data_IF_589560027632
#
_entry.id   IF_589560027632
#
_cell.length_a   1.000
_cell.length_b   1.000
_cell.length_c   1.000
_cell.angle_alpha   90.00
_cell.angle_beta   90.00
_cell.angle_gamma   90.00
#
_symmetry.space_group_name_H-M   'P 1'
#
loop_
_entity.id
_entity.type
_entity.pdbx_description
1 polymer ?
#
# COMPACT_ATOMS: atom_id res chain seq x y z
N UNK A 1 5.62 -20.22 -18.34
CA UNK A 1 5.53 -19.07 -17.22
C UNK A 1 4.76 -17.84 -17.55
N UNK A 2 3.66 -17.71 -17.24
CA UNK A 2 3.16 -16.22 -17.83
C UNK A 2 3.87 -15.13 -16.73
N UNK A 3 3.94 -13.91 -17.21
CA UNK A 3 4.90 -12.92 -17.10
C UNK A 3 4.17 -12.34 -15.87
N UNK A 4 4.66 -12.10 -14.59
CA UNK A 4 4.27 -11.40 -13.66
C UNK A 4 3.69 -10.11 -13.87
N UNK A 5 3.99 -9.12 -14.93
CA UNK A 5 2.97 -8.24 -15.23
C UNK A 5 1.56 -8.75 -16.02
N UNK A 6 1.44 -9.62 -17.24
CA UNK A 6 0.56 -9.85 -17.34
C UNK A 6 -0.68 -10.24 -16.29
N UNK A 7 -0.11 -11.50 -15.35
CA UNK A 7 -0.97 -11.95 -14.28
C UNK A 7 -1.52 -10.57 -13.41
N UNK A 8 -0.77 -9.76 -13.30
CA UNK A 8 -1.40 -7.73 -12.50
C UNK A 8 -2.21 -7.17 -13.28
N UNK A 9 -2.01 -7.61 -14.69
CA UNK A 9 -2.67 -6.66 -15.97
C UNK A 9 -4.21 -7.81 -15.81
N UNK A 10 -4.26 -9.00 -15.44
CA UNK A 10 -5.15 -10.02 -15.59
C UNK A 10 -6.12 -9.50 -14.01
N UNK A 11 -5.30 -9.30 -13.12
CA UNK A 11 -6.16 -9.26 -11.79
C UNK A 11 -6.54 -7.67 -11.60
N UNK A 12 -6.29 -6.85 -12.43
CA UNK A 12 -6.31 -5.59 -12.73
C UNK A 12 -7.66 -5.49 -13.16
N UNK A 13 -8.22 -5.83 -14.79
CA UNK A 13 -8.97 -6.33 -15.45
C UNK A 13 -10.15 -7.30 -14.93
N UNK A 14 -9.89 -7.89 -13.98
CA UNK A 14 -11.19 -8.65 -13.34
C UNK A 14 -11.89 -7.71 -12.09
N UNK A 15 -10.52 -6.74 -11.19
CA UNK A 15 -11.33 -6.07 -10.23
C UNK A 15 -11.56 -5.00 -10.60
N UNK A 16 -11.43 -4.22 -11.53
CA UNK A 16 -11.68 -2.50 -11.75
C UNK A 16 -13.19 -2.55 -11.88
N UNK A 17 -14.04 -3.10 -12.56
CA UNK A 17 -15.71 -3.02 -12.02
C UNK A 17 -15.88 -3.27 -10.51
N UNK A 18 -15.33 -3.99 -9.57
CA UNK A 18 -15.76 -4.67 -8.59
C UNK A 18 -15.78 -4.07 -7.28
N UNK A 19 -15.55 -2.74 -7.31
CA UNK A 19 -15.63 -1.58 -6.12
C UNK A 19 -16.58 -2.14 -5.27
N UNK A 20 -18.37 -2.07 -5.50
CA UNK A 20 -19.03 -2.24 -4.65
C UNK A 20 -19.59 -3.74 -4.20
N UNK A 21 -18.72 -4.38 -4.86
CA UNK A 21 -18.93 -5.92 -4.57
C UNK A 21 -17.63 -5.97 -3.63
N UNK A 22 -16.64 -5.49 -3.94
CA UNK A 22 -15.27 -5.20 -2.44
C UNK A 22 -15.88 -4.36 -1.01
N UNK A 23 -16.47 -3.62 -1.21
CA UNK A 23 -17.16 -3.21 -0.31
C UNK A 23 -18.29 -3.74 0.62
N UNK A 24 -18.58 -4.91 -0.05
CA UNK A 24 -19.71 -5.97 0.75
C UNK A 24 -18.75 -6.83 1.02
N UNK A 25 -18.24 -7.52 0.40
CA UNK A 25 -17.11 -8.15 0.92
C UNK A 25 -15.63 -7.97 1.79
N UNK A 26 -15.67 -6.74 2.15
CA UNK A 26 -14.53 -6.28 3.39
C UNK A 26 -15.76 -6.20 4.64
N UNK A 27 -17.21 -5.39 4.19
CA UNK A 27 -18.33 -5.97 5.43
C UNK A 27 -18.50 -7.14 5.93
N UNK A 28 -18.23 -8.25 5.04
CA UNK A 28 -18.76 -9.58 5.63
C UNK A 28 -17.66 -10.23 5.88
N UNK A 29 -16.25 -9.85 5.66
CA UNK A 29 -15.05 -10.18 6.42
C UNK A 29 -14.39 -10.16 7.26
N UNK A 30 -14.63 -8.39 7.78
CA UNK A 30 -13.50 -7.90 8.89
C UNK A 30 -14.58 -8.07 10.18
N UNK A 31 -13.83 -9.06 11.22
CA UNK A 31 -14.33 -9.25 12.14
C UNK A 31 -14.08 -7.92 13.77
N UNK A 32 -12.79 -7.22 13.22
CA UNK A 32 -12.75 -6.09 14.18
C UNK A 32 -12.29 -5.02 13.04
N UNK A 33 -11.96 -3.92 13.59
CA UNK A 33 -11.62 -2.33 13.17
C UNK A 33 -10.65 -1.62 14.14
N UNK A 34 -10.22 -0.89 13.59
CA UNK A 34 -8.85 -0.28 13.99
C UNK A 34 -8.41 1.35 13.26
N UNK A 35 -7.89 2.40 14.17
CA UNK A 35 -7.90 3.47 13.28
C UNK A 35 -6.27 3.82 13.59
N UNK A 36 -5.95 4.46 12.82
CA UNK A 36 -4.82 5.52 12.31
C UNK A 36 -4.66 6.64 12.20
N UNK A 37 -3.98 7.61 12.56
CA UNK A 37 -3.51 8.75 11.93
C UNK A 37 -1.97 9.58 10.83
N UNK A 38 -2.34 10.05 10.18
CA UNK A 38 -1.10 10.54 9.79
C UNK A 38 -1.31 11.14 8.56
N UNK A 39 -0.63 11.64 7.59
CA UNK A 39 -0.23 11.96 6.13
C UNK A 39 -0.54 10.64 5.56
N UNK A 40 0.35 10.02 5.63
CA UNK A 40 0.88 8.88 5.27
C UNK A 40 -0.58 8.05 6.19
N UNK A 41 -0.82 6.77 5.41
CA UNK A 41 -1.54 5.43 6.32
C UNK A 41 -0.29 5.03 7.04
N UNK A 42 -0.69 3.87 8.60
CA UNK A 42 0.47 3.84 9.41
C UNK A 42 0.79 2.32 8.49
N UNK A 43 -0.01 1.62 7.70
CA UNK A 43 -0.26 0.28 6.93
C UNK A 43 0.53 0.21 5.64
N UNK A 44 1.71 -0.13 5.13
CA UNK A 44 1.26 -0.75 3.39
C UNK A 44 1.97 -1.57 2.98
N UNK A 45 1.25 -2.50 2.07
CA UNK A 45 1.66 -3.46 1.61
C UNK A 45 3.40 -3.67 1.11
N UNK A 46 3.45 -2.73 1.19
CA UNK A 46 5.21 -2.86 0.75
C UNK A 46 6.11 -1.84 1.74
N UNK A 47 6.91 -3.05 1.98
CA UNK A 47 8.45 -1.90 3.02
C UNK A 47 8.38 -0.86 2.86
N UNK A 48 8.70 0.30 3.76
CA UNK A 48 9.40 1.53 3.52
C UNK A 48 8.55 2.51 2.54
N UNK A 49 7.23 2.58 1.99
CA UNK A 49 6.63 2.65 1.11
C UNK A 49 6.37 4.55 1.04
N UNK A 50 6.48 4.71 2.59
CA UNK A 50 5.81 6.00 2.93
C UNK A 50 7.50 6.64 3.01
N UNK A 51 8.47 6.43 3.13
CA UNK A 51 9.87 6.58 3.84
C UNK A 51 10.32 6.95 2.42
N UNK A 52 10.15 5.81 1.47
CA UNK A 52 10.56 6.07 0.19
C UNK A 52 10.93 7.00 -0.84
N UNK A 53 9.43 7.75 -0.11
CA UNK A 53 8.91 8.86 -0.69
C UNK A 53 9.26 10.34 0.01
N UNK A 54 10.32 10.08 0.76
CA UNK A 54 10.51 11.35 2.30
C UNK A 54 10.08 11.23 3.25
N UNK A 55 8.66 10.17 3.44
CA UNK A 55 7.22 10.68 3.91
C UNK A 55 7.79 9.95 5.36
N UNK A 56 6.99 10.51 6.33
CA UNK A 56 6.97 9.39 7.87
C UNK A 56 5.89 8.43 7.28
N UNK A 57 5.39 7.05 7.84
CA UNK A 57 3.92 6.70 7.92
C UNK A 57 3.33 7.19 9.10
N UNK A 58 2.00 6.66 8.92
CA UNK A 58 1.18 6.94 10.65
C UNK A 58 1.40 6.25 11.14
N UNK A 59 0.66 6.85 12.06
CA UNK A 59 0.46 5.51 13.34
C UNK A 59 -0.87 4.92 13.85
N UNK A 60 -1.24 3.72 14.33
CA UNK A 60 -1.88 3.32 14.75
C UNK A 60 -2.41 4.07 15.73
N UNK A 61 -3.97 4.67 16.71
CA UNK A 61 -4.35 4.61 17.36
C UNK A 61 -4.38 3.85 18.83
N UNK A 62 -4.32 4.29 20.08
CA UNK A 62 -4.46 3.46 21.22
C UNK A 62 -5.75 3.44 21.17
N UNK A 63 -6.76 4.75 21.07
CA UNK A 63 -8.21 4.48 21.16
C UNK A 63 -9.10 3.63 19.89
N UNK A 64 -9.55 2.62 20.63
CA UNK A 64 -10.58 1.49 19.60
C UNK A 64 -11.25 2.30 18.54
N UNK A 65 -12.26 3.56 19.44
CA UNK A 65 -13.37 4.35 19.15
C UNK A 65 -12.82 5.85 18.45
N UNK A 66 -12.86 6.19 17.24
CA UNK A 66 -12.70 7.34 16.53
C UNK A 66 -13.47 7.48 15.38
N UNK A 67 -13.69 8.95 15.43
CA UNK A 67 -14.67 9.67 14.28
C UNK A 67 -13.75 9.55 13.07
N UNK A 68 -14.43 9.67 11.52
CA UNK A 68 -13.76 10.23 10.73
C UNK A 68 -13.22 11.57 10.80
N UNK A 69 -12.10 11.83 10.49
CA UNK A 69 -11.30 12.65 10.44
C UNK A 69 -10.14 13.06 9.06
N UNK A 70 -10.02 13.92 8.76
CA UNK A 70 -8.78 14.81 7.78
C UNK A 70 -7.90 13.51 8.19
N UNK A 71 -6.88 13.20 7.48
CA UNK A 71 -5.75 12.32 7.49
C UNK A 71 -6.17 10.92 9.00
N UNK A 72 -7.21 10.58 8.58
CA UNK A 72 -7.55 9.83 9.74
C UNK A 72 -7.93 8.34 8.41
N UNK A 73 -7.49 7.55 9.16
CA UNK A 73 -7.61 6.26 8.95
C UNK A 73 -8.29 4.85 9.52
N UNK A 74 -9.37 4.15 8.87
CA UNK A 74 -9.80 3.15 9.62
C UNK A 74 -9.44 2.24 8.71
N UNK A 75 -8.99 1.28 9.29
CA UNK A 75 -8.45 -0.61 9.09
C UNK A 75 -9.03 -1.81 9.56
N UNK A 76 -9.49 -2.52 8.19
CA UNK A 76 -10.48 -3.56 8.85
C UNK A 76 -9.53 -5.12 8.44
N UNK A 77 -9.72 -5.30 9.66
CA UNK A 77 -8.83 -7.10 10.27
C UNK A 77 -9.77 -8.24 10.05
N UNK A 78 -9.52 -9.23 9.47
CA UNK A 78 -10.07 -10.82 9.50
C UNK A 78 -9.81 -11.30 10.59
N UNK A 79 -9.93 -12.36 10.68
CA UNK A 79 -10.35 -13.21 11.95
C UNK A 79 -9.13 -13.90 12.49
N UNK A 80 -7.57 -13.53 11.76
CA UNK A 80 -6.35 -13.89 11.91
C UNK A 80 -5.58 -12.53 12.21
N UNK A 81 -6.56 -11.77 12.65
CA UNK A 81 -5.74 -9.95 13.05
C UNK A 81 -4.70 -9.18 11.52
N UNK A 82 -5.21 -10.30 10.53
CA UNK A 82 -4.85 -9.49 9.04
C UNK A 82 -5.29 -8.47 8.76
N UNK A 83 -4.67 -7.15 8.00
CA UNK A 83 -5.59 -6.12 7.42
C UNK A 83 -5.89 -6.44 6.11
N UNK A 84 -7.27 -6.59 6.01
CA UNK A 84 -7.97 -6.52 4.77
C UNK A 84 -8.28 -5.78 3.97
N UNK A 85 -8.23 -4.37 5.00
CA UNK A 85 -9.21 -2.94 3.97
C UNK A 85 -8.84 -1.95 4.64
N UNK A 86 -8.67 -0.76 4.00
CA UNK A 86 -8.09 0.65 4.80
C UNK A 86 -9.37 1.29 3.97
N UNK A 87 -9.51 2.44 4.77
CA UNK A 87 -11.05 3.49 4.22
C UNK A 87 -9.35 4.68 4.72
N UNK A 88 -9.37 5.32 3.76
CA UNK A 88 -8.48 6.79 3.72
C UNK A 88 -9.18 7.73 3.76
N UNK A 89 -9.66 8.55 4.51
CA UNK A 89 -10.37 10.03 5.23
C UNK A 89 -9.66 11.22 4.67
N UNK A 90 -9.58 11.64 2.77
CA UNK A 90 -8.96 13.03 2.79
C UNK A 90 -9.78 14.39 3.22
N UNK A 91 -10.81 14.28 2.83
CA UNK A 91 -11.33 16.12 3.32
C UNK A 91 -13.07 15.36 3.57
N UNK A 92 -13.83 16.34 4.25
CA UNK A 92 -15.48 16.61 4.35
C UNK A 92 -15.69 17.63 3.35
N UNK A 93 -16.65 16.91 2.81
CA UNK A 93 -17.26 18.09 1.55
C UNK A 93 -18.88 18.41 2.30
N UNK A 94 -18.74 20.10 2.83
CA UNK A 94 -19.70 20.82 3.17
C UNK A 94 -21.05 20.46 2.35
N UNK A 95 -20.67 20.32 1.25
CA UNK A 95 -22.06 20.65 0.53
C UNK A 95 -22.94 19.00 0.15
N UNK A 96 -22.12 18.17 0.04
CA UNK A 96 -22.57 16.71 0.26
C UNK A 96 -23.23 16.14 1.41
N UNK A 97 -22.06 16.71 2.64
CA UNK A 97 -22.27 16.04 3.82
C UNK A 97 -21.51 15.00 4.20
N UNK A 98 -20.66 14.61 3.16
CA UNK A 98 -20.07 13.77 3.20
C UNK A 98 -18.48 13.37 3.28
N UNK A 99 -17.80 12.52 3.18
CA UNK A 99 -16.40 12.27 3.20
C UNK A 99 -15.89 11.63 1.27
N UNK A 100 -15.04 12.56 1.24
CA UNK A 100 -14.24 11.99 0.06
C UNK A 100 -13.14 10.65 0.95
N UNK A 101 -13.21 9.72 0.33
CA UNK A 101 -12.18 8.51 0.59
C UNK A 101 -11.24 7.84 -0.47
N UNK A 102 -10.08 7.15 0.27
CA UNK A 102 -9.43 6.42 -0.66
C UNK A 102 -9.95 4.76 -0.09
N UNK A 103 -9.92 3.83 -0.77
CA UNK A 103 -10.27 2.47 -0.47
C UNK A 103 -8.81 1.39 -0.79
N UNK A 104 -8.29 0.30 0.06
CA UNK A 104 -7.78 -0.44 -0.23
C UNK A 104 -8.01 -1.72 0.17
N UNK A 105 -7.78 -2.68 -0.76
CA UNK A 105 -8.31 -3.89 -0.05
C UNK A 105 -7.30 -5.11 -0.26
N UNK A 106 -7.24 -6.18 0.58
CA UNK A 106 -6.45 -7.11 0.73
C UNK A 106 -6.93 -8.22 0.28
N UNK A 107 -6.38 -9.07 -0.08
CA UNK A 107 -6.10 -10.71 -0.64
C UNK A 107 -5.10 -11.59 0.13
N UNK A 108 -5.44 -11.89 0.76
CA UNK A 108 -4.22 -13.22 1.45
C UNK A 108 -4.38 -14.70 0.50
N UNK A 109 -2.87 -14.92 0.02
CA UNK A 109 -2.74 -16.88 0.11
C UNK A 109 -1.69 -17.10 0.35
N UNK A 110 -1.70 -18.30 0.37
CA UNK A 110 -0.12 -19.04 1.24
C UNK A 110 1.21 -18.33 1.06
N UNK A 111 1.25 -17.78 -0.20
CA UNK A 111 2.45 -17.14 -0.23
C UNK A 111 2.51 -16.41 -1.13
N UNK A 112 1.26 -15.19 -1.21
CA UNK A 112 1.51 -13.67 -1.87
C UNK A 112 0.19 -13.20 -0.88
N UNK A 113 0.24 -12.02 -1.25
CA UNK A 113 -0.97 -10.75 -0.74
C UNK A 113 -1.35 -10.08 -1.98
N UNK A 114 -2.22 -9.82 -2.64
CA UNK A 114 -2.69 -8.92 -3.45
C UNK A 114 -3.43 -7.90 -2.96
N UNK A 115 -2.84 -6.69 -3.23
CA UNK A 115 -3.41 -5.24 -2.92
C UNK A 115 -3.94 -4.91 -4.16
N UNK A 116 -5.79 -3.99 -3.74
CA UNK A 116 -6.07 -3.52 -4.65
C UNK A 116 -6.58 -1.75 -4.61
N UNK A 117 -6.02 -1.02 -4.85
CA UNK A 117 -6.25 0.75 -4.52
C UNK A 117 -6.47 1.42 -5.50
N UNK A 118 -7.73 1.81 -4.91
CA UNK A 118 -8.47 2.52 -5.84
C UNK A 118 -8.19 3.95 -5.45
N UNK A 119 -9.01 4.75 -6.60
CA UNK A 119 -9.12 6.85 -6.66
C UNK A 119 -10.27 6.67 -5.15
N UNK A 120 -10.39 8.20 -5.40
CA UNK A 120 -11.25 8.37 -4.48
C UNK A 120 -12.28 8.76 -4.85
N UNK A 121 -13.57 8.54 -4.40
CA UNK A 121 -14.67 8.76 -4.41
C UNK A 121 -15.29 9.39 -2.62
N UNK A 122 -16.83 9.56 -3.19
CA UNK A 122 -17.41 9.98 -1.54
C UNK A 122 -18.03 8.68 -0.81
N UNK A 123 -17.52 8.80 0.33
CA UNK A 123 -17.89 7.65 1.24
C UNK A 123 -18.36 6.61 1.21
N UNK A 124 -19.59 6.97 0.41
CA UNK A 124 -21.57 6.48 0.10
C UNK A 124 -21.23 5.54 -1.23
N UNK A 125 -20.45 6.47 -2.35
CA UNK A 125 -20.77 6.51 -3.58
C UNK A 125 -19.97 4.59 -3.76
N UNK A 126 -20.52 3.81 -4.53
CA UNK A 126 -19.95 2.61 -5.30
C UNK A 126 -19.32 2.52 -6.46
N UNK A 127 -18.86 3.80 -7.01
CA UNK A 127 -18.35 4.10 -8.00
C UNK A 127 -17.05 4.31 -7.80
N UNK A 128 -15.65 3.77 -8.16
CA UNK A 128 -14.29 4.81 -7.93
C UNK A 128 -13.39 3.53 -8.56
N UNK A 129 -12.48 4.29 -9.39
CA UNK A 129 -11.69 3.31 -10.47
C UNK A 129 -10.53 2.79 -9.83
N UNK A 130 -10.37 1.64 -9.76
CA UNK A 130 -8.72 0.98 -9.62
C UNK A 130 -7.91 1.96 -10.22
N UNK A 131 -7.03 2.13 -9.42
CA UNK A 131 -5.46 2.79 -9.69
C UNK A 131 -4.29 1.84 -9.97
N UNK A 132 -4.32 1.06 -9.26
CA UNK A 132 -2.98 0.26 -9.13
C UNK A 132 -3.61 -1.13 -7.91
N UNK A 133 -2.74 -2.24 -8.94
CA UNK A 133 -2.79 -3.55 -8.06
C UNK A 133 -1.35 -4.04 -7.75
N UNK A 134 -1.52 -4.08 -6.79
CA UNK A 134 -0.21 -4.70 -5.58
C UNK A 134 0.25 -5.66 -5.33
N UNK A 135 1.19 -7.00 -5.98
CA UNK A 135 1.44 -8.41 -5.70
C UNK A 135 2.81 -8.03 -4.73
N UNK A 136 2.67 -8.55 -3.56
CA UNK A 136 3.26 -9.02 -2.59
C UNK A 136 4.14 -10.30 -2.59
N UNK A 137 5.07 -11.13 -2.72
CA UNK A 137 5.43 -12.23 -2.52
C UNK A 137 6.43 -12.69 -0.97
N UNK A 138 5.39 -13.81 -1.00
CA UNK A 138 6.13 -13.67 0.90
C UNK A 138 6.99 -15.26 0.98
N UNK A 139 7.92 -15.34 1.51
CA UNK A 139 8.34 -16.48 2.40
C UNK A 139 8.24 -16.77 3.80
N UNK A 140 7.02 -17.66 3.63
CA UNK A 140 7.16 -17.33 5.12
C UNK A 140 5.72 -16.30 5.45
N UNK A 141 6.19 -15.66 6.69
CA UNK A 141 5.97 -14.16 6.46
C UNK A 141 6.94 -13.20 6.51
N UNK A 142 7.93 -13.22 5.58
CA UNK A 142 9.20 -12.62 5.04
C UNK A 142 8.65 -11.79 3.71
N UNK A 143 8.65 -10.66 3.25
CA UNK A 143 8.12 -9.88 1.80
C UNK A 143 9.53 -10.24 1.23
N UNK A 144 9.22 -10.91 0.28
CA UNK A 144 10.60 -10.63 -0.78
C UNK A 144 10.65 -10.14 -2.05
N UNK A 145 9.52 -10.03 -2.53
CA UNK A 145 8.96 -8.94 -3.76
C UNK A 145 7.80 -8.31 -3.44
N UNK A 146 7.74 -6.96 -4.56
CA UNK A 146 6.77 -6.60 -4.60
C UNK A 146 6.65 -6.33 -6.36
N UNK A 147 5.12 -6.55 -6.84
CA UNK A 147 5.04 -6.09 -7.51
C UNK A 147 3.87 -5.15 -7.86
N UNK A 148 3.97 -3.91 -8.73
CA UNK A 148 2.83 -3.10 -9.07
C UNK A 148 2.46 -2.82 -10.37
N UNK A 149 1.05 -2.87 -10.69
CA UNK A 149 0.70 -2.70 -12.05
C UNK A 149 -0.52 -1.15 -11.71
N UNK A 150 -0.37 -0.46 -12.64
CA UNK A 150 -1.29 0.81 -12.46
C UNK A 150 -2.33 1.34 -14.23
N UNK A 151 -3.16 1.91 -13.68
CA UNK A 151 -4.03 2.27 -14.54
C UNK A 151 -3.26 3.19 -15.76
N UNK A 152 -2.51 4.11 -15.97
CA UNK A 152 -1.38 4.26 -17.19
C UNK A 152 -0.47 3.51 -17.57
N UNK A 153 -0.86 1.98 -17.56
CA UNK A 153 0.00 0.95 -17.44
C UNK A 153 1.70 1.21 -16.94
N UNK A 154 1.67 1.78 -15.88
CA UNK A 154 3.36 1.94 -15.41
C UNK A 154 3.35 0.43 -14.40
N UNK A 155 4.57 -0.30 -14.56
CA UNK A 155 5.11 -0.97 -13.74
C UNK A 155 6.30 -1.31 -12.85
N UNK A 156 6.16 -2.13 -11.78
CA UNK A 156 7.28 -1.79 -11.19
C UNK A 156 7.23 -3.05 -10.33
N UNK A 157 8.96 -3.20 -9.92
CA UNK A 157 9.10 -4.20 -9.14
C UNK A 157 9.78 -3.95 -8.19
N UNK A 158 9.91 -4.17 -6.73
CA UNK A 158 11.10 -4.39 -5.58
C UNK A 158 11.26 -5.43 -5.39
N UNK A 159 12.48 -5.82 -5.06
CA UNK A 159 13.22 -7.02 -4.27
C UNK A 159 14.08 -6.45 -2.76
N UNK A 160 13.66 -7.11 -2.01
CA UNK A 160 13.74 -6.75 -0.79
C UNK A 160 15.26 -7.95 -0.39
N UNK A 161 16.18 -7.16 0.12
CA UNK A 161 17.37 -7.93 0.77
C UNK A 161 17.37 -7.89 2.00
N UNK A 162 17.57 -8.84 2.90
CA UNK A 162 18.06 -8.90 4.03
C UNK A 162 19.06 -8.99 5.45
N UNK A 163 19.30 -9.38 6.48
CA UNK A 163 20.64 -9.33 7.02
C UNK A 163 20.00 -9.21 8.30
N UNK A 164 20.27 -10.61 8.90
CA UNK A 164 19.55 -11.00 10.40
C UNK A 164 18.20 -10.73 10.82
N UNK A 165 17.39 -10.47 9.44
CA UNK A 165 15.78 -10.91 9.46
C UNK A 165 15.37 -9.25 9.34
N UNK A 166 16.39 -7.91 9.18
CA UNK A 166 16.03 -6.54 8.65
C UNK A 166 16.36 -6.55 7.63
N UNK A 167 15.55 -6.29 6.68
CA UNK A 167 15.36 -5.45 5.57
C UNK A 167 17.04 -4.32 5.28
N UNK A 168 17.98 -4.64 4.72
CA UNK A 168 19.26 -3.70 3.88
C UNK A 168 19.14 -2.87 3.27
N UNK A 169 18.67 -3.76 2.21
CA UNK A 169 18.80 -2.86 1.27
C UNK A 169 17.37 -3.33 0.04
N UNK A 170 16.84 -2.28 -0.74
CA UNK A 170 15.71 -2.40 -1.54
C UNK A 170 16.22 -2.08 -3.29
N UNK A 171 15.82 -2.98 -4.18
CA UNK A 171 16.57 -2.99 -5.60
C UNK A 171 14.80 -2.68 -6.32
N UNK A 172 15.00 -1.61 -6.61
CA UNK A 172 13.27 -1.42 -7.38
C UNK A 172 13.66 -0.75 -8.61
N UNK A 173 13.41 -1.88 -9.63
CA UNK A 173 12.78 -1.65 -11.03
C UNK A 173 11.70 -1.02 -11.60
N UNK A 174 11.31 0.27 -12.62
CA UNK A 174 10.18 0.53 -12.93
C UNK A 174 10.36 1.03 -14.41
N UNK A 175 9.12 0.74 -15.03
CA UNK A 175 8.78 0.76 -16.39
C UNK A 175 7.97 2.00 -16.89
N UNK A 176 8.44 3.09 -16.34
CA UNK A 176 7.46 4.35 -16.55
C UNK A 176 7.11 5.11 -18.50
N UNK A 177 7.49 4.10 -19.03
CA UNK A 177 7.50 4.52 -20.26
C UNK A 177 9.46 4.55 -20.80
N UNK A 178 9.79 4.86 -19.70
CA UNK A 178 11.35 5.04 -19.56
C UNK A 178 11.69 3.69 -18.15
N UNK A 179 12.99 2.95 -18.85
CA UNK A 179 13.70 1.79 -17.78
C UNK A 179 14.03 2.47 -16.48
N UNK A 180 13.89 2.67 -15.29
CA UNK A 180 14.60 3.37 -14.32
C UNK A 180 15.10 2.44 -13.23
N UNK A 181 16.03 2.36 -12.91
CA UNK A 181 16.20 1.24 -11.62
C UNK A 181 17.14 1.87 -10.56
N UNK A 182 16.49 1.86 -9.34
CA UNK A 182 17.29 2.56 -7.91
C UNK A 182 17.44 1.45 -6.91
N UNK A 183 18.38 1.89 -6.47
CA UNK A 183 18.95 0.62 -5.19
C UNK A 183 19.29 1.85 -4.01
N UNK A 184 18.26 1.45 -2.82
CA UNK A 184 18.38 1.73 -1.34
C UNK A 184 19.03 1.13 -0.98
N UNK A 185 19.86 1.64 0.55
CA UNK A 185 20.54 1.14 1.07
C UNK A 185 19.54 1.41 3.01
N UNK A 186 19.14 0.88 3.58
CA UNK A 186 18.26 0.73 4.80
C UNK A 186 18.92 0.69 5.95
N UNK A 187 19.24 1.47 6.83
CA UNK A 187 20.03 1.24 8.27
C UNK A 187 18.70 1.50 9.23
N UNK A 188 18.41 0.90 10.35
CA UNK A 188 17.04 0.94 10.92
C UNK A 188 17.63 1.48 12.98
N UNK A 189 18.83 1.62 12.98
CA UNK A 189 19.32 1.37 14.40
C UNK A 189 20.65 2.76 13.81
N UNK A 190 20.65 3.73 15.08
CA UNK A 190 19.74 4.08 16.32
C UNK A 190 18.44 4.47 15.54
N UNK A 191 18.19 5.14 14.41
CA UNK A 191 16.89 5.83 13.53
C UNK A 191 17.27 5.23 12.10
N UNK A 192 15.68 5.32 11.76
CA UNK A 192 15.84 4.73 10.20
C UNK A 192 16.30 5.97 9.40
N UNK A 193 17.12 5.62 8.42
CA UNK A 193 17.98 6.25 7.71
C UNK A 193 17.67 5.59 6.67
N UNK A 194 17.23 6.14 5.10
CA UNK A 194 17.50 5.14 4.08
C UNK A 194 18.08 5.96 2.78
N UNK A 195 19.16 5.96 1.95
CA UNK A 195 20.10 6.42 0.99
C UNK A 195 19.81 5.50 -0.48
N UNK A 196 20.00 6.42 -1.23
CA UNK A 196 19.46 6.06 -2.90
C UNK A 196 21.25 6.04 -2.78
N UNK A 197 21.67 4.84 -3.47
CA UNK A 197 23.01 5.09 -4.56
C UNK A 197 22.44 5.16 -6.00
N UNK A 198 23.19 6.90 -6.36
CA UNK A 198 22.58 7.61 -7.48
C UNK A 198 24.47 7.59 -8.68
N UNK A 199 24.66 7.68 -9.65
CA UNK A 199 25.71 7.95 -10.31
C UNK A 199 26.47 8.82 -9.38
N UNK A 200 26.16 10.04 -8.84
CA UNK A 200 26.63 11.08 -8.29
C UNK A 200 27.24 10.65 -6.61
N UNK A 201 26.89 9.44 -6.55
CA UNK A 201 26.75 9.32 -4.60
C UNK A 201 25.80 9.39 -4.18
N UNK A 202 25.93 8.81 -2.81
CA UNK A 202 25.07 8.76 -1.77
C UNK A 202 24.03 10.04 -1.46
N UNK A 203 22.70 9.72 -1.94
CA UNK A 203 21.87 10.65 -1.64
C UNK A 203 20.77 10.13 -0.49
N UNK A 204 20.87 11.22 1.10
CA UNK A 204 19.39 10.61 1.70
C UNK A 204 18.49 11.34 1.60
N UNK A 205 17.30 9.88 1.63
CA UNK A 205 16.06 9.87 1.20
C UNK A 205 15.06 10.14 2.44
N UNK A 206 15.60 9.64 3.29
CA UNK A 206 14.92 9.65 4.73
C UNK A 206 15.58 9.83 5.96
N UNK A 207 15.39 10.59 6.53
CA UNK A 207 14.61 11.53 6.76
C UNK A 207 15.10 12.35 5.93
N UNK A 208 14.47 13.59 5.32
CA UNK A 208 14.81 14.91 4.42
C UNK A 208 15.42 15.54 5.04
#
# INVERSE_FOLDING_TARGET
MKNVKDYLIDIFNEYKSKYPELKIWLSDNAVSQSWGMGIMPAYSLEPYSCELLGSKSGRMLKKKDCSPAVNRHKYFMDINNNIIGIVIYAKFVDVHKEWIVYREFYFRKDNEVIGLIFGSTGENDDDANLNRVILVKLDGDIITDSYTYSDDNNFSARRYLYKDNVITNIEQRMWLGTYIERYYNIETEPTLKITENTPEGLVQIYPE
#
